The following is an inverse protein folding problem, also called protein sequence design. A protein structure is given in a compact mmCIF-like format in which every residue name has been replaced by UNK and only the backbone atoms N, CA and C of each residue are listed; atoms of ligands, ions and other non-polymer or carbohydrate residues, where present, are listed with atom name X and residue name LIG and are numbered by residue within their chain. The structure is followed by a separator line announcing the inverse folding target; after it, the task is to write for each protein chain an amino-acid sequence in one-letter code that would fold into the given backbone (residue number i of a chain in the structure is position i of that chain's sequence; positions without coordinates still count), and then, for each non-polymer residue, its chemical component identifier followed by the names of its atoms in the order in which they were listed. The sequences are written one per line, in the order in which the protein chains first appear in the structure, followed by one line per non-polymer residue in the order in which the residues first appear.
data_IF_652023413416
#
_entry.id   IF_652023413416
#
_cell.length_a   1.000
_cell.length_b   1.000
_cell.length_c   1.000
_cell.angle_alpha   90.00
_cell.angle_beta   90.00
_cell.angle_gamma   90.00
#
_symmetry.space_group_name_H-M   'P 1'
#
loop_
_entity.id
_entity.type
_entity.pdbx_description
1 polymer ?
#
# COMPACT_ATOMS: atom_id res chain seq x y z
N UNK A 1 12.82 6.05 19.67
CA UNK A 1 10.85 6.69 19.89
C UNK A 1 10.61 4.49 20.31
N UNK A 2 9.48 4.84 21.28
CA UNK A 2 8.81 3.68 21.81
C UNK A 2 8.21 2.82 20.74
N UNK A 3 7.83 1.83 20.76
CA UNK A 3 7.08 1.14 19.99
C UNK A 3 5.54 1.56 20.36
N UNK A 4 4.86 1.96 21.31
CA UNK A 4 3.60 2.38 22.10
C UNK A 4 3.72 4.02 21.48
N UNK A 5 4.90 4.76 21.32
CA UNK A 5 4.71 5.98 20.86
C UNK A 5 4.39 6.32 19.23
N UNK A 6 4.71 5.16 18.14
CA UNK A 6 4.46 5.05 17.43
C UNK A 6 3.05 4.80 17.03
N UNK A 7 2.25 4.01 17.69
CA UNK A 7 1.02 3.66 17.76
C UNK A 7 -0.11 4.66 18.22
N UNK A 8 0.44 5.52 19.25
CA UNK A 8 -0.33 6.98 19.26
C UNK A 8 -0.36 7.55 17.99
N UNK A 9 1.11 7.65 17.80
CA UNK A 9 1.21 9.15 16.56
C UNK A 9 0.19 8.43 15.54
N UNK A 10 0.46 6.97 15.15
CA UNK A 10 -0.63 6.77 14.12
C UNK A 10 -2.06 6.74 14.39
N UNK A 11 -2.51 6.15 15.63
CA UNK A 11 -3.63 6.83 15.67
C UNK A 11 -4.11 7.92 16.14
N UNK A 12 -3.36 9.45 16.09
CA UNK A 12 -3.95 10.53 15.87
C UNK A 12 -3.84 11.02 14.74
N UNK A 13 -2.84 10.45 14.27
CA UNK A 13 -2.87 10.67 12.83
C UNK A 13 -3.97 10.51 11.57
N UNK A 14 -4.40 8.70 11.81
CA UNK A 14 -5.54 8.20 11.48
C UNK A 14 -6.89 9.26 11.88
N UNK A 15 -7.04 9.40 13.28
CA UNK A 15 -8.42 10.28 13.42
C UNK A 15 -8.36 11.14 13.16
N UNK A 16 -7.27 11.93 13.21
CA UNK A 16 -7.37 13.26 12.49
C UNK A 16 -8.27 13.39 10.51
N UNK A 17 -7.10 12.36 10.06
CA UNK A 17 -7.72 12.13 8.82
C UNK A 17 -9.49 11.63 8.62
N UNK A 18 -9.72 10.63 9.52
CA UNK A 18 -10.94 10.31 9.58
C UNK A 18 -12.02 11.32 9.78
N UNK A 19 -11.53 12.02 10.68
CA UNK A 19 -12.71 13.45 10.70
C UNK A 19 -12.74 14.17 9.65
N UNK A 20 -11.28 14.50 9.02
CA UNK A 20 -11.12 15.66 7.70
C UNK A 20 -11.99 14.94 6.18
N UNK A 21 -12.27 13.22 6.53
CA UNK A 21 -12.56 12.88 5.56
C UNK A 21 -13.85 12.28 5.91
N UNK A 22 -14.34 13.02 7.03
CA UNK A 22 -15.96 12.75 7.42
C UNK A 22 -16.07 10.61 7.13
N UNK A 23 -15.07 10.34 7.74
CA UNK A 23 -14.94 8.56 7.61
C UNK A 23 -16.08 8.23 9.11
N UNK A 24 -17.01 7.61 8.99
CA UNK A 24 -17.83 7.17 9.86
C UNK A 24 -18.53 5.66 9.36
N UNK A 25 -18.24 4.71 9.96
CA UNK A 25 -18.64 3.53 9.38
C UNK A 25 -20.28 3.52 8.73
N UNK A 26 -21.32 4.40 9.58
CA UNK A 26 -22.38 4.32 9.09
C UNK A 26 -22.58 5.16 7.87
N UNK A 27 -21.91 6.10 7.26
CA UNK A 27 -22.31 6.91 6.42
C UNK A 27 -20.91 6.82 5.04
N UNK A 28 -20.78 6.12 5.04
CA UNK A 28 -19.35 5.80 4.09
C UNK A 28 -20.45 5.13 2.81
N UNK A 29 -19.73 6.40 1.32
CA UNK A 29 -21.07 5.34 0.19
C UNK A 29 -19.41 5.32 -1.03
N UNK A 30 -19.91 5.48 -2.04
CA UNK A 30 -18.74 4.91 -3.12
C UNK A 30 -17.40 5.73 -3.25
N UNK A 31 -18.41 6.79 -3.72
CA UNK A 31 -17.48 8.41 -3.74
C UNK A 31 -16.53 8.82 -2.50
N UNK A 32 -17.01 8.63 -1.49
CA UNK A 32 -15.97 8.80 -0.19
C UNK A 32 -14.99 8.04 -0.39
N UNK A 33 -15.37 6.80 -0.19
CA UNK A 33 -14.56 5.58 -0.28
C UNK A 33 -13.17 5.95 -1.54
N UNK A 34 -13.92 6.01 -2.40
CA UNK A 34 -12.79 6.27 -3.67
C UNK A 34 -12.24 7.79 -3.63
N UNK A 35 -12.46 8.94 -2.60
CA UNK A 35 -11.95 9.96 -2.89
C UNK A 35 -10.51 9.61 -1.62
N UNK A 36 -11.37 8.82 -0.38
CA UNK A 36 -9.99 8.14 0.58
C UNK A 36 -9.24 7.75 -0.15
N UNK A 37 -9.70 6.67 -0.51
CA UNK A 37 -8.38 5.72 -1.36
C UNK A 37 -7.60 6.04 -1.84
N UNK A 38 -8.18 7.28 -2.62
CA UNK A 38 -7.32 7.63 -3.94
C UNK A 38 -6.24 8.86 -2.97
N UNK A 39 -6.60 9.44 -2.25
CA UNK A 39 -5.54 10.09 -1.61
C UNK A 39 -4.47 9.34 -0.83
N UNK A 40 -5.10 8.35 0.23
CA UNK A 40 -4.28 7.62 0.87
C UNK A 40 -3.10 7.02 0.24
N UNK A 41 -3.40 5.86 -1.18
CA UNK A 41 -2.60 5.73 -2.00
C UNK A 41 -1.37 6.74 -2.66
N UNK A 42 -1.77 7.71 -3.04
CA UNK A 42 -1.19 8.78 -3.70
C UNK A 42 -0.07 8.95 -2.51
N UNK A 43 -0.04 8.92 -1.23
CA UNK A 43 1.22 9.09 -0.03
C UNK A 43 1.59 7.49 0.43
N UNK A 44 1.35 5.96 -0.25
CA UNK A 44 1.40 5.00 0.30
C UNK A 44 2.86 5.03 -0.32
N UNK A 45 3.03 5.28 -1.71
CA UNK A 45 4.06 4.87 -2.02
C UNK A 45 5.21 5.60 -1.87
N UNK A 46 5.42 6.50 -1.28
CA UNK A 46 6.21 7.54 -0.74
C UNK A 46 7.69 6.74 0.14
N UNK A 47 7.08 6.24 0.96
CA UNK A 47 8.28 5.48 2.05
C UNK A 47 8.88 4.55 0.97
N UNK A 48 8.84 3.30 0.72
CA UNK A 48 9.32 2.48 -0.22
C UNK A 48 10.43 3.19 -1.50
N UNK A 49 9.57 4.42 -2.05
CA UNK A 49 10.62 4.97 -2.93
C UNK A 49 11.65 5.71 -2.15
N UNK A 50 11.42 6.64 -1.05
CA UNK A 50 12.43 7.38 -0.61
C UNK A 50 13.62 6.51 0.38
N UNK A 51 12.86 5.82 1.39
CA UNK A 51 14.37 4.48 1.24
C UNK A 51 14.95 3.64 0.23
N UNK A 52 14.01 3.30 -0.91
CA UNK A 52 15.14 3.15 -1.56
C UNK A 52 16.01 4.19 -2.82
N UNK A 53 15.47 5.04 -2.82
CA UNK A 53 17.05 6.77 -2.89
C UNK A 53 17.63 6.99 -2.06
N UNK A 54 16.94 6.56 -0.92
CA UNK A 54 18.59 6.78 0.32
C UNK A 54 19.52 5.61 0.33
N UNK A 55 19.14 4.70 0.54
CA UNK A 55 19.72 3.35 0.36
C UNK A 55 20.42 2.99 -1.02
N UNK A 56 20.22 3.40 -1.65
CA UNK A 56 20.88 3.68 -3.61
C UNK A 56 22.14 4.81 -3.47
N UNK A 57 21.80 5.94 -3.03
CA UNK A 57 22.85 6.54 -2.58
C UNK A 57 24.07 6.42 -1.87
N UNK A 58 23.72 6.07 -0.27
CA UNK A 58 24.20 5.32 0.13
C UNK A 58 25.28 4.37 -0.34
N UNK A 59 25.02 3.25 -0.95
CA UNK A 59 25.28 2.15 -1.85
C UNK A 59 26.99 2.80 -2.70
N UNK A 60 26.37 3.81 -3.81
CA UNK A 60 26.65 4.18 -4.27
C UNK A 60 28.72 5.20 -3.36
N UNK A 61 27.62 6.02 -2.94
CA UNK A 61 29.08 6.46 -2.06
C UNK A 61 29.90 5.97 -1.20
N UNK A 62 29.45 4.55 -0.70
CA UNK A 62 30.60 3.87 0.22
C UNK A 62 31.08 2.56 -0.49
N UNK A 63 30.41 2.78 -1.80
CA UNK A 63 30.49 1.42 -2.77
C UNK A 63 30.52 -0.10 -1.67
N UNK A 64 29.28 0.09 -1.45
CA UNK A 64 28.84 -1.25 -0.88
C UNK A 64 27.51 -1.76 -1.34
N UNK A 65 27.49 -3.18 -1.50
CA UNK A 65 26.65 -3.81 -1.88
C UNK A 65 24.81 -3.51 -0.83
N UNK A 66 23.88 -3.00 -1.79
CA UNK A 66 22.45 -2.80 -0.37
C UNK A 66 21.81 -4.28 0.05
N UNK A 67 22.30 -5.43 -0.48
CA UNK A 67 21.98 -7.03 -0.06
C UNK A 67 20.34 -6.97 -0.56
N UNK A 68 19.74 -6.36 -1.47
CA UNK A 68 18.59 -6.62 -2.04
C UNK A 68 17.06 -5.29 -1.54
N UNK A 69 17.60 -4.66 -0.25
CA UNK A 69 16.47 -4.01 0.38
C UNK A 69 16.21 -3.05 -0.78
N UNK A 70 16.81 -2.40 -2.05
CA UNK A 70 16.36 -1.54 -2.68
C UNK A 70 15.24 -2.04 -3.69
N UNK A 71 15.42 -3.02 -4.11
CA UNK A 71 14.41 -3.81 -5.02
C UNK A 71 13.47 -4.03 -4.30
N UNK A 72 13.61 -4.37 -3.47
CA UNK A 72 11.93 -4.69 -2.20
C UNK A 72 11.37 -3.41 -2.22
N UNK A 73 12.13 -2.28 -1.69
CA UNK A 73 11.10 -1.54 -1.21
C UNK A 73 10.88 -0.31 -2.74
N UNK A 74 11.77 -0.80 -4.04
CA UNK A 74 10.52 -0.18 -5.36
C UNK A 74 9.54 -1.17 -5.75
N UNK A 75 9.75 -2.28 -5.41
CA UNK A 75 8.73 -3.06 -5.73
C UNK A 75 7.67 -2.60 -4.78
N UNK A 76 7.70 -2.09 -3.65
CA UNK A 76 6.56 -2.20 -2.88
C UNK A 76 5.72 -0.64 -2.98
N UNK A 77 6.64 0.36 -3.22
CA UNK A 77 6.58 1.50 -4.14
C UNK A 77 5.65 1.49 -5.55
N UNK A 78 5.89 0.82 -6.63
CA UNK A 78 5.56 0.58 -7.69
C UNK A 78 3.94 -0.43 -7.37
N UNK A 79 4.24 -1.14 -6.29
CA UNK A 79 2.68 -2.14 -6.30
C UNK A 79 2.08 -1.02 -5.68
N UNK A 80 2.27 -0.10 -4.39
CA UNK A 80 1.24 1.31 -4.71
C UNK A 80 0.68 1.87 -5.33
N UNK A 81 1.61 2.10 -6.47
CA UNK A 81 1.24 2.75 -7.82
C UNK A 81 0.49 2.06 -8.46
N UNK A 82 -0.25 0.63 -8.50
CA UNK A 82 -0.90 0.27 -9.07
C UNK A 82 -2.40 0.08 -8.19
N UNK A 83 -1.76 -0.02 -7.40
CA UNK A 83 -3.23 0.35 -6.09
C UNK A 83 -3.78 1.80 -6.77
N UNK A 84 -2.95 2.47 -6.70
CA UNK A 84 -3.45 3.66 -6.75
C UNK A 84 -3.94 3.95 -8.69
N UNK A 85 -3.67 3.58 -9.65
CA UNK A 85 -3.77 3.56 -10.91
C UNK A 85 -5.03 2.75 -11.12
N UNK A 86 -5.95 1.34 -10.52
CA UNK A 86 -7.11 1.39 -10.50
C UNK A 86 -8.04 1.98 -9.77
N UNK A 87 -7.81 2.75 -8.43
CA UNK A 87 -8.67 3.67 -8.50
C UNK A 87 -9.20 4.59 -9.31
N UNK A 88 -7.88 5.39 -9.57
CA UNK A 88 -8.05 6.72 -10.52
C UNK A 88 -8.73 6.23 -11.44
N UNK A 89 -8.77 4.96 -12.50
CA UNK A 89 -9.88 4.45 -13.73
C UNK A 89 -11.09 5.00 -13.77
N UNK A 90 -11.51 4.86 -11.89
CA UNK A 90 -12.77 4.69 -11.61
C UNK A 90 -13.21 6.68 -11.29
N UNK A 91 -12.33 7.17 -11.26
CA UNK A 91 -12.44 8.74 -10.46
C UNK A 91 -11.22 9.76 -11.24
N UNK A 92 -11.85 10.49 -12.09
CA UNK A 92 -10.98 11.59 -12.49
C UNK A 92 -10.95 12.86 -11.34
N UNK A 93 -9.77 12.88 -10.46
CA UNK A 93 -9.66 13.80 -9.51
C UNK A 93 -9.97 15.45 -10.65
N UNK A 94 -10.42 16.48 -10.07
CA UNK A 94 -10.62 18.02 -9.72
C UNK A 94 -9.28 18.66 -9.39
N UNK A 95 -8.86 19.43 -10.26
CA UNK A 95 -7.71 20.51 -9.91
C UNK A 95 -7.52 21.03 -8.02
N UNK A 96 -8.93 21.06 -7.92
CA UNK A 96 -8.55 21.38 -6.12
C UNK A 96 -7.86 20.20 -5.44
N UNK A 97 -8.48 19.20 -5.66
CA UNK A 97 -8.48 17.78 -5.04
C UNK A 97 -6.94 17.77 -5.62
N UNK A 98 -6.20 17.83 -6.80
CA UNK A 98 -4.93 17.62 -7.32
C UNK A 98 -3.97 18.22 -6.71
N UNK A 99 -4.16 19.45 -6.41
CA UNK A 99 -3.49 20.50 -5.68
C UNK A 99 -3.26 19.65 -3.98
N UNK A 100 -3.99 19.67 -3.84
CA UNK A 100 -4.22 19.03 -2.31
C UNK A 100 -3.15 17.83 -2.36
N UNK A 101 -3.48 16.96 -2.79
CA UNK A 101 -2.87 15.41 -3.17
C UNK A 101 -1.22 16.12 -3.21
N UNK A 102 -0.46 16.99 -4.61
CA UNK A 102 0.84 17.74 -4.39
C UNK A 102 1.35 18.09 -3.08
N UNK A 103 0.37 18.90 -2.23
CA UNK A 103 0.87 19.78 -1.34
C UNK A 103 0.91 18.30 -0.12
N UNK A 104 0.11 17.42 0.24
CA UNK A 104 0.11 16.38 0.49
C UNK A 104 1.45 15.59 0.92
N UNK A 105 1.29 14.79 -0.36
CA UNK A 105 2.51 13.96 -1.16
C UNK A 105 4.24 15.03 -0.61
N UNK A 106 3.87 16.24 -1.18
CA UNK A 106 5.21 16.74 -1.07
C UNK A 106 5.74 17.26 0.17
N UNK A 107 4.92 17.79 1.27
CA UNK A 107 5.08 17.55 2.86
C UNK A 107 5.56 16.49 3.29
N UNK A 108 4.62 14.92 3.12
CA UNK A 108 5.13 13.56 3.41
C UNK A 108 6.31 13.66 2.88
N UNK A 109 6.99 13.30 1.14
CA UNK A 109 7.98 12.84 1.06
C UNK A 109 9.03 14.19 2.00
N UNK A 110 9.08 14.97 2.29
CA UNK A 110 10.32 15.79 2.54
C UNK A 110 10.42 15.67 3.92
N UNK A 111 9.34 14.84 4.67
CA UNK A 111 9.39 15.13 6.27
C UNK A 111 9.91 13.74 6.24
N UNK A 112 9.45 12.22 5.66
CA UNK A 112 10.20 11.26 5.70
C UNK A 112 11.10 11.20 5.20
N UNK A 113 11.47 11.54 4.01
CA UNK A 113 13.18 11.61 3.77
C UNK A 113 14.05 12.24 4.66
N UNK A 114 14.42 13.46 5.87
CA UNK A 114 14.52 13.77 6.74
C UNK A 114 14.67 12.56 8.30
N UNK A 115 13.33 12.46 8.33
CA UNK A 115 13.40 11.18 9.63
C UNK A 115 14.13 9.95 8.67
N UNK A 116 13.80 9.34 7.82
CA UNK A 116 14.49 8.49 6.96
C UNK A 116 15.99 8.28 7.58
N UNK A 117 17.02 9.64 7.40
CA UNK A 117 18.07 9.84 7.53
C UNK A 117 18.51 10.10 9.11
N UNK A 118 18.15 10.34 10.09
CA UNK A 118 18.26 10.05 11.01
C UNK A 118 17.67 8.60 11.82
N UNK A 119 16.43 8.13 11.34
CA UNK A 119 16.09 6.71 12.19
C UNK A 119 15.82 5.74 10.77
N UNK A 120 15.88 5.33 10.20
CA UNK A 120 15.53 4.42 9.31
C UNK A 120 14.85 3.20 9.90
N UNK A 121 15.20 2.63 10.75
CA UNK A 121 14.52 1.44 11.56
C UNK A 121 13.31 1.89 11.98
N UNK A 122 12.99 2.95 12.54
CA UNK A 122 11.90 3.79 13.36
C UNK A 122 10.67 3.99 12.10
N UNK A 123 11.22 4.60 10.97
CA UNK A 123 11.01 4.33 9.69
C UNK A 123 10.21 3.45 9.27
N UNK A 124 10.71 2.59 9.16
CA UNK A 124 10.30 0.86 8.70
C UNK A 124 9.15 0.38 9.71
N UNK A 125 9.43 0.89 10.64
CA UNK A 125 8.47 0.35 11.58
C UNK A 125 7.41 1.13 11.51
N UNK A 126 7.24 2.45 11.87
CA UNK A 126 5.83 3.45 11.51
C UNK A 126 5.01 3.41 10.42
N UNK A 127 5.88 2.38 8.89
CA UNK A 127 5.34 1.62 7.55
C UNK A 127 4.03 0.73 7.99
N UNK A 128 5.17 -0.28 8.70
CA UNK A 128 4.39 -1.12 9.36
C UNK A 128 3.41 -1.48 10.26
N UNK A 129 3.22 -0.28 11.16
CA UNK A 129 1.62 -0.10 11.29
C UNK A 129 1.08 0.70 10.52
N UNK A 130 1.61 1.72 9.72
CA UNK A 130 0.54 2.01 8.57
C UNK A 130 -0.06 1.03 8.00
N UNK A 131 0.50 0.19 7.58
CA UNK A 131 0.07 -1.16 6.76
C UNK A 131 -1.07 -1.89 8.04
N UNK A 132 -0.69 -1.81 9.01
CA UNK A 132 -1.77 -2.19 9.96
C UNK A 132 -2.97 -1.82 9.49
N UNK A 133 -3.40 -0.70 9.90
CA UNK A 133 -4.27 -0.39 9.43
C UNK A 133 -4.93 0.01 8.24
N UNK A 134 -4.21 0.13 6.61
CA UNK A 134 -4.55 -0.47 5.57
C UNK A 134 -5.26 -1.67 5.26
N UNK A 135 -4.39 -2.58 5.94
CA UNK A 135 -5.28 -3.72 5.95
C UNK A 135 -6.82 -4.09 6.70
N UNK A 136 -6.82 -2.78 8.16
CA UNK A 136 -8.05 -2.75 8.46
C UNK A 136 -8.88 -2.26 7.50
N UNK A 137 -8.40 -1.35 7.20
CA UNK A 137 -9.48 -0.32 5.85
C UNK A 137 -9.77 -0.79 4.42
N UNK A 138 -8.72 -1.90 4.06
CA UNK A 138 -9.86 -2.68 3.02
C UNK A 138 -10.32 -3.74 3.50
N UNK A 139 -10.35 -4.51 4.66
CA UNK A 139 -10.92 -5.61 5.30
C UNK A 139 -12.18 -4.65 5.68
N UNK A 140 -12.45 -3.56 6.04
CA UNK A 140 -13.68 -3.17 6.20
C UNK A 140 -14.46 -2.71 4.63
N UNK A 141 -13.76 -2.23 3.79
CA UNK A 141 -14.02 -2.19 2.21
C UNK A 141 -14.85 -3.24 1.58
N UNK A 142 -14.02 -4.29 2.18
CA UNK A 142 -14.91 -6.05 1.02
C UNK A 142 -15.82 -6.34 2.36
N UNK A 143 -16.12 -5.77 3.41
CA UNK A 143 -17.39 -5.97 4.34
C UNK A 143 -18.26 -4.94 3.88
N UNK A 144 -17.97 -3.86 3.62
CA UNK A 144 -18.96 -3.09 2.72
C UNK A 144 -19.51 -3.61 1.44
N UNK A 145 -18.73 -4.54 0.33
CA UNK A 145 -19.00 -4.64 -0.40
C UNK A 145 -19.87 -5.86 -0.31
N UNK A 146 -19.61 -6.98 0.66
CA UNK A 146 -20.07 -7.97 0.61
C UNK A 146 -21.47 -7.61 1.56
N UNK A 147 -21.69 -6.76 2.19
CA UNK A 147 -23.04 -6.74 2.65
C UNK A 147 -23.80 -5.72 1.70
N UNK A 148 -23.59 -5.35 0.35
CA UNK A 148 -24.06 -4.47 -0.29
C UNK A 148 -24.70 -3.25 -0.08
N UNK A 149 -23.68 -2.48 0.73
CA UNK A 149 -23.70 -1.18 0.86
C UNK A 149 -22.63 -0.16 -0.36
N UNK A 150 -21.70 -1.46 -0.79
CA UNK A 150 -21.41 -0.82 -2.54
C UNK A 150 -21.93 -1.73 -3.46
N UNK A 151 -22.98 -1.38 -4.23
CA UNK A 151 -24.11 -1.91 -5.03
C UNK A 151 -23.18 -2.26 -6.41
N UNK A 152 -22.94 -1.29 -6.78
CA UNK A 152 -21.71 -0.67 -8.52
C UNK A 152 -20.42 -1.40 -8.15
N UNK A 153 -19.81 -1.03 -6.99
CA UNK A 153 -18.55 -2.01 -7.01
C UNK A 153 -18.33 -3.50 -6.71
N UNK A 154 -19.67 -4.38 -6.06
CA UNK A 154 -19.57 -5.56 -6.53
C UNK A 154 -20.17 -6.40 -7.51
N UNK A 155 -20.55 -5.39 -8.54
CA UNK A 155 -21.04 -5.72 -9.78
C UNK A 155 -19.34 -4.93 -10.72
N UNK A 156 -19.04 -4.18 -10.71
CA UNK A 156 -17.94 -3.40 -11.83
C UNK A 156 -16.68 -4.51 -12.11
N UNK A 157 -16.67 -4.91 -13.51
CA UNK A 157 -15.58 -5.53 -13.60
C UNK A 157 -13.93 -5.27 -13.86
N UNK A 158 -13.30 -5.89 -12.95
CA UNK A 158 -11.85 -5.58 -12.58
C UNK A 158 -11.70 -5.00 -14.07
N UNK A 159 -10.34 -4.54 -14.23
CA UNK A 159 -10.15 -3.84 -15.15
C UNK A 159 -8.78 -4.34 -16.23
N UNK A 160 -8.59 -5.22 -16.97
CA UNK A 160 -7.95 -5.55 -18.25
C UNK A 160 -6.61 -5.20 -17.25
N UNK A 161 -6.03 -4.70 -16.86
CA UNK A 161 -4.26 -4.08 -16.24
C UNK A 161 -4.80 -4.76 -15.20
N UNK A 162 -5.76 -4.54 -13.89
CA UNK A 162 -5.61 -5.09 -12.41
C UNK A 162 -5.60 -6.33 -12.50
N UNK A 163 -6.48 -6.95 -13.92
CA UNK A 163 -6.22 -8.44 -14.15
C UNK A 163 -5.43 -9.11 -14.49
N UNK A 164 -4.19 -8.11 -14.88
CA UNK A 164 -2.87 -8.43 -15.68
C UNK A 164 -1.91 -8.72 -14.83
N UNK A 165 -1.94 -7.57 -13.65
CA UNK A 165 -1.11 -7.00 -12.52
C UNK A 165 -1.20 -8.15 -11.38
N UNK A 166 -2.28 -8.35 -11.61
CA UNK A 166 -2.38 -9.72 -10.15
C UNK A 166 -3.16 -11.23 -10.51
N UNK A 167 -2.38 -11.38 -11.83
CA UNK A 167 -2.88 -12.46 -12.53
C UNK A 167 -4.48 -13.27 -12.29
N UNK A 168 -5.39 -12.17 -12.08
CA UNK A 168 -6.82 -12.76 -11.66
C UNK A 168 -7.19 -12.75 -13.09
N UNK A 169 -8.48 -14.02 -12.46
CA UNK A 169 -9.54 -14.54 -13.55
C UNK A 169 -10.26 -13.47 -14.61
N UNK A 170 -11.01 -14.18 -15.70
CA UNK A 170 -11.34 -13.17 -16.86
C UNK A 170 -12.44 -12.67 -16.42
N UNK A 171 -13.27 -13.33 -15.05
CA UNK A 171 -14.49 -12.59 -14.92
C UNK A 171 -14.06 -11.91 -12.99
N UNK A 172 -12.93 -12.40 -13.11
CA UNK A 172 -12.62 -10.81 -11.74
C UNK A 172 -13.56 -9.51 -11.62
N UNK A 173 -14.02 -9.46 -10.47
CA UNK A 173 -14.59 -8.49 -10.32
C UNK A 173 -13.88 -7.53 -9.33
N UNK A 174 -14.49 -5.67 -9.47
CA UNK A 174 -13.45 -4.99 -8.07
C UNK A 174 -13.51 -5.40 -6.70
N UNK A 175 -14.28 -6.24 -6.49
CA UNK A 175 -13.85 -7.18 -5.07
C UNK A 175 -12.87 -7.71 -5.19
N UNK A 176 -12.39 -8.88 -6.30
CA UNK A 176 -11.22 -9.50 -6.60
C UNK A 176 -10.17 -8.52 -6.33
N UNK A 177 -10.04 -7.53 -6.57
CA UNK A 177 -8.87 -6.42 -7.07
C UNK A 177 -8.92 -6.13 -5.71
N UNK A 178 -9.90 -5.44 -4.74
CA UNK A 178 -9.72 -5.12 -3.32
C UNK A 178 -9.44 -6.37 -2.47
N UNK A 179 -9.42 -7.50 -2.81
CA UNK A 179 -8.85 -8.44 -2.11
C UNK A 179 -7.48 -8.68 -2.46
N UNK A 180 -7.17 -8.32 -3.41
CA UNK A 180 -5.80 -8.45 -3.92
C UNK A 180 -4.95 -7.33 -2.85
N UNK A 181 -5.12 -5.91 -3.56
CA UNK A 181 -4.67 -5.02 -2.45
C UNK A 181 -4.71 -5.02 -0.83
N UNK A 182 -5.62 -5.55 -0.16
CA UNK A 182 -5.52 -6.29 0.97
C UNK A 182 -4.63 -6.45 1.28
N UNK A 183 -4.03 -8.51 0.49
CA UNK A 183 -3.43 -9.38 0.55
C UNK A 183 -1.86 -8.35 0.26
N UNK A 184 -1.61 -7.25 -0.43
CA UNK A 184 -0.42 -6.81 -0.72
C UNK A 184 0.29 -6.10 0.59
N UNK A 185 -1.01 -5.23 0.79
CA UNK A 185 -0.94 -4.60 1.97
C UNK A 185 -0.15 -5.01 3.61
N UNK A 186 -0.90 -6.85 3.40
CA UNK A 186 -0.72 -7.56 4.63
C UNK A 186 0.80 -7.72 4.43
N UNK A 187 1.50 -8.24 3.20
CA UNK A 187 2.89 -7.98 2.80
C UNK A 187 3.87 -7.12 3.27
N UNK A 188 3.40 -5.55 2.94
CA UNK A 188 4.43 -4.70 3.40
C UNK A 188 4.37 -4.46 4.70
N UNK A 189 2.93 -5.00 5.30
CA UNK A 189 3.32 -4.66 6.81
C UNK A 189 4.25 -5.45 7.52
N UNK A 190 4.12 -7.18 7.25
CA UNK A 190 5.20 -7.86 7.57
C UNK A 190 6.19 -7.29 7.31
N UNK A 191 7.22 -7.56 6.18
CA UNK A 191 7.90 -7.05 5.31
C UNK A 191 8.48 -5.37 6.29
N UNK A 192 8.15 -4.44 6.38
CA UNK A 192 8.50 -3.31 6.93
C UNK A 192 8.26 -3.67 8.93
N UNK A 193 7.91 -4.70 9.14
CA UNK A 193 8.11 -4.93 10.71
C UNK A 193 9.23 -5.47 10.44
N UNK A 194 9.49 -6.53 9.66
CA UNK A 194 11.16 -7.44 9.53
C UNK A 194 11.87 -6.22 9.33
N UNK A 195 12.18 -5.24 8.29
CA UNK A 195 13.15 -4.37 8.05
C UNK A 195 13.18 -3.37 9.39
N UNK A 196 12.64 -3.13 10.35
CA UNK A 196 12.98 -2.58 11.49
C UNK A 196 13.33 -3.72 12.47
N UNK A 197 13.47 -4.79 12.67
CA UNK A 197 14.33 -5.32 13.17
C UNK A 197 15.54 -5.86 13.32
N UNK A 198 15.43 -6.33 11.71
CA UNK A 198 16.75 -6.67 10.85
C UNK A 198 18.14 -5.56 10.96
N UNK A 199 19.14 -6.12 11.05
CA UNK A 199 20.47 -5.18 10.89
C UNK A 199 20.24 -4.93 9.11
N UNK A 200 20.74 -3.06 8.99
CA UNK A 200 20.72 -2.61 7.56
C UNK A 200 21.58 -3.40 6.80
N UNK A 201 22.38 -4.31 6.64
CA UNK A 201 23.90 -5.01 6.20
C UNK A 201 23.26 -6.58 6.01
N UNK A 202 21.94 -6.96 6.79
CA UNK A 202 21.26 -8.51 6.43
C UNK A 202 20.64 -8.41 4.96
N UNK A 203 21.16 -9.25 4.04
CA UNK A 203 21.01 -10.12 3.17
C UNK A 203 19.06 -10.06 3.14
N UNK A 204 18.85 -9.54 2.32
CA UNK A 204 16.87 -9.75 1.98
C UNK A 204 17.27 -10.83 0.65
N UNK A 205 16.60 -11.85 0.96
CA UNK A 205 16.66 -12.84 -0.30
C UNK A 205 16.14 -11.94 -1.59
N UNK A 206 16.24 -12.61 -2.31
CA UNK A 206 15.95 -11.73 -4.08
C UNK A 206 14.95 -12.69 -3.69
N UNK A 207 13.37 -12.72 -3.05
CA UNK A 207 12.35 -13.40 -3.27
C UNK A 207 11.77 -12.45 -4.44
N UNK A 208 11.93 -13.01 -5.84
CA UNK A 208 10.73 -11.96 -6.88
C UNK A 208 10.15 -11.25 -5.98
N UNK A 209 9.59 -10.34 -6.04
CA UNK A 209 8.17 -9.30 -5.99
C UNK A 209 8.08 -10.00 -6.87
N UNK A 210 7.15 -11.13 -6.72
CA UNK A 210 6.28 -11.63 -7.92
C UNK A 210 5.58 -11.02 -7.83
N UNK A 211 5.20 -10.34 -8.71
CA UNK A 211 3.87 -9.27 -9.19
C UNK A 211 2.53 -10.02 -8.89
N UNK A 212 2.49 -11.40 -8.37
CA UNK A 212 1.60 -12.33 -8.15
C UNK A 212 1.16 -12.54 -6.83
N UNK A 213 -0.02 -11.59 -6.93
CA UNK A 213 -0.78 -12.07 -5.28
C UNK A 213 -0.85 -13.45 -5.10
N UNK A 214 -0.61 -13.33 -3.63
CA UNK A 214 -0.72 -14.85 -2.95
C UNK A 214 -2.27 -15.63 -3.76
N UNK A 215 -3.48 -14.68 -3.78
CA UNK A 215 -4.19 -15.28 -4.60
C UNK A 215 -4.16 -16.21 -5.71
N UNK A 216 -3.01 -15.49 -7.04
CA UNK A 216 -2.75 -16.39 -7.61
C UNK A 216 -2.12 -17.56 -7.60
N UNK A 217 -1.16 -18.18 -6.88
CA UNK A 217 -0.73 -19.18 -6.38
C UNK A 217 -1.66 -20.26 -5.88
N UNK A 218 -2.96 -19.93 -5.22
CA UNK A 218 -4.31 -20.65 -5.35
C UNK A 218 -4.88 -20.81 -6.73
N UNK A 219 -5.03 -19.78 -7.14
CA UNK A 219 -5.59 -20.49 -8.77
C UNK A 219 -4.99 -21.25 -10.04
N UNK A 220 -3.92 -21.21 -9.75
CA UNK A 220 -2.79 -22.35 -10.45
C UNK A 220 -2.77 -23.48 -10.11
N UNK A 221 -2.56 -23.99 -7.99
CA UNK A 221 -2.48 -25.23 -7.35
C UNK A 221 -3.73 -25.83 -8.40
N UNK A 222 -4.72 -25.19 -8.51
CA UNK A 222 -6.28 -26.26 -8.38
C UNK A 222 -6.35 -26.91 -10.02
N UNK A 223 -5.74 -26.19 -11.28
CA UNK A 223 -5.33 -26.72 -12.14
C UNK A 223 -4.47 -28.14 -12.94
N UNK A 224 -3.80 -28.28 -11.27
CA UNK A 224 -3.05 -29.59 -11.96
C UNK A 224 -3.35 -30.58 -11.07
N UNK A 225 -5.33 -30.79 -10.52
CA UNK A 225 -5.40 -32.03 -10.28
C UNK A 225 -6.65 -32.29 -10.81
N UNK A 226 -6.64 -32.64 -12.00
CA UNK A 226 -7.59 -33.21 -13.00
C UNK A 226 -6.54 -33.76 -13.65
N UNK A 227 -6.66 -35.44 -12.95
CA UNK A 227 -6.28 -36.78 -13.55
C UNK A 227 -6.64 -37.95 -12.64
#
# INVERSE_FOLDING_TARGET
MCSSDLRISINLMRSSFDLATSYRDSNMNEEKWLTRVIFLETVAGVPGFVGAMCRHLRSLRTLKRDNGWINHLLGEAENERQHLVTFMEMKKPGRVFRFFLLAGQGVYMNMYFFFYLMAPKTCHRFVGYLEEEAVKTYTHLIHEIDHGNMKHWAATPATMESKQYWDLPVNATLRDVVLAIRADEAIHREFNHHLADVDSSMLIPHVAVTTKSPMAMRYHGNEGRSH
#
